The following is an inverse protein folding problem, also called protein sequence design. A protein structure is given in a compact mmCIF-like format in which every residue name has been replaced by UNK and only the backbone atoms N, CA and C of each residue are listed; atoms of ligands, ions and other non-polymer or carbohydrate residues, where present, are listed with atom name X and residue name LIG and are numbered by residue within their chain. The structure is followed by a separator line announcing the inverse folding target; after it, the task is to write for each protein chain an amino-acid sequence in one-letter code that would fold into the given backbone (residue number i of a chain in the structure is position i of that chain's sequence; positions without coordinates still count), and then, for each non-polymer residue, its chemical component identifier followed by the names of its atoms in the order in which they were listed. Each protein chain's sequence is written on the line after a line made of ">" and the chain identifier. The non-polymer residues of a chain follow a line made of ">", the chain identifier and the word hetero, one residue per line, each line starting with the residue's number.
data_IF_304304611277
#
_entry.id   IF_304304611277
#
_cell.length_a   1.000
_cell.length_b   1.000
_cell.length_c   1.000
_cell.angle_alpha   90.00
_cell.angle_beta   90.00
_cell.angle_gamma   90.00
#
_symmetry.space_group_name_H-M   'P 1'
#
loop_
_entity.id
_entity.type
_entity.pdbx_description
1 polymer ?
#
# COMPACT_ATOMS: atom_id res chain seq x y z
N UNK A 1 -1.29 -12.81 -16.90
CA UNK A 1 -1.81 -13.49 -15.35
C UNK A 1 -3.15 -12.95 -15.44
N UNK A 2 -3.22 -10.93 -15.40
CA UNK A 2 -4.27 -10.77 -15.18
C UNK A 2 -5.78 -10.39 -16.62
N UNK A 3 -5.25 -11.15 -17.93
CA UNK A 3 -6.24 -11.55 -19.02
C UNK A 3 -6.43 -13.09 -18.18
N UNK A 4 -5.60 -13.93 -17.86
CA UNK A 4 -5.68 -15.04 -17.90
C UNK A 4 -7.20 -15.21 -16.67
N UNK A 5 -7.14 -14.52 -15.69
CA UNK A 5 -8.00 -14.68 -14.56
C UNK A 5 -9.47 -13.92 -15.16
N UNK A 6 -9.26 -12.74 -15.72
CA UNK A 6 -10.60 -12.47 -16.41
C UNK A 6 -10.93 -13.05 -17.64
N UNK A 7 -10.31 -14.21 -18.06
CA UNK A 7 -10.85 -14.81 -19.28
C UNK A 7 -11.84 -16.09 -18.06
N UNK A 8 -11.24 -16.08 -17.21
CA UNK A 8 -12.10 -17.22 -16.06
C UNK A 8 -12.99 -16.67 -15.41
N UNK A 9 -13.20 -15.22 -15.89
CA UNK A 9 -14.73 -14.74 -15.08
C UNK A 9 -14.46 -13.42 -13.71
N UNK A 10 -12.87 -13.14 -13.30
CA UNK A 10 -12.82 -12.21 -12.44
C UNK A 10 -13.07 -10.86 -13.39
N UNK A 11 -13.76 -10.05 -12.31
CA UNK A 11 -14.37 -8.60 -12.64
C UNK A 11 -12.91 -8.17 -12.23
N UNK A 12 -12.90 -6.57 -12.48
CA UNK A 12 -11.58 -5.73 -12.04
C UNK A 12 -11.90 -5.42 -10.19
N UNK A 13 -12.69 -5.46 -9.99
CA UNK A 13 -12.88 -4.98 -8.58
C UNK A 13 -13.08 -6.44 -7.90
N UNK A 14 -13.04 -7.12 -8.17
CA UNK A 14 -12.37 -9.03 -7.51
C UNK A 14 -10.81 -9.04 -7.43
N UNK A 15 -10.33 -8.74 -8.60
CA UNK A 15 -9.09 -8.57 -9.16
C UNK A 15 -7.83 -7.66 -8.05
N UNK A 16 -8.88 -6.74 -7.72
CA UNK A 16 -8.25 -5.84 -6.36
C UNK A 16 -8.64 -6.29 -4.87
N UNK A 17 -9.21 -7.11 -5.11
CA UNK A 17 -9.74 -8.22 -3.62
C UNK A 17 -8.46 -8.14 -2.67
N UNK A 18 -7.15 -8.41 -3.17
CA UNK A 18 -6.36 -8.40 -1.75
C UNK A 18 -6.04 -7.30 -1.28
N UNK A 19 -5.96 -6.23 -1.84
CA UNK A 19 -6.74 -4.67 -1.38
C UNK A 19 -7.22 -4.30 -0.65
N UNK A 20 -8.73 -4.31 -1.10
CA UNK A 20 -10.10 -4.40 -0.54
C UNK A 20 -10.17 -5.05 1.14
N UNK A 21 -9.59 -6.53 0.80
CA UNK A 21 -10.17 -7.25 1.41
C UNK A 21 -11.58 -7.56 1.66
N UNK A 22 -12.93 -7.71 0.98
CA UNK A 22 -13.99 -7.14 1.43
C UNK A 22 -14.78 -8.70 1.07
N UNK A 23 -13.81 -9.62 0.66
CA UNK A 23 -14.73 -11.15 -0.03
C UNK A 23 -13.73 -12.20 -0.11
N UNK A 24 -14.15 -13.20 -0.38
CA UNK A 24 -13.45 -14.65 -0.66
C UNK A 24 -13.59 -14.65 -2.27
N UNK A 25 -14.71 -14.20 -2.97
CA UNK A 25 -15.21 -14.42 -4.25
C UNK A 25 -14.37 -14.83 -5.26
N UNK A 26 -12.95 -14.06 -5.04
CA UNK A 26 -11.89 -13.92 -5.97
C UNK A 26 -11.12 -15.55 -5.71
N UNK A 27 -10.89 -15.70 -4.68
CA UNK A 27 -10.63 -16.98 -4.31
C UNK A 27 -11.22 -17.72 -4.97
N UNK A 28 -12.33 -18.27 -4.67
CA UNK A 28 -13.17 -19.22 -5.07
C UNK A 28 -12.93 -19.29 -7.16
N UNK A 29 -13.43 -18.02 -7.30
CA UNK A 29 -12.84 -18.24 -8.37
C UNK A 29 -11.74 -18.52 -9.11
N UNK A 30 -10.73 -17.91 -8.57
CA UNK A 30 -9.06 -18.45 -9.08
C UNK A 30 -8.98 -19.99 -9.08
N UNK A 31 -9.39 -20.63 -8.03
CA UNK A 31 -9.62 -21.92 -7.58
C UNK A 31 -9.91 -22.71 -8.74
N UNK A 32 -11.33 -21.94 -9.05
CA UNK A 32 -12.22 -22.92 -10.28
C UNK A 32 -11.85 -22.64 -11.60
N UNK A 33 -10.67 -21.61 -11.99
CA UNK A 33 -10.40 -21.51 -13.10
C UNK A 33 -9.24 -22.76 -13.41
N UNK A 34 -9.72 -23.65 -14.65
CA UNK A 34 -9.16 -24.33 -15.45
C UNK A 34 -8.21 -23.81 -16.77
N UNK A 35 -7.78 -22.73 -16.49
CA UNK A 35 -6.95 -21.98 -17.54
C UNK A 35 -5.29 -22.82 -17.40
N UNK A 36 -4.86 -23.66 -18.53
CA UNK A 36 -3.48 -24.32 -18.16
C UNK A 36 -2.78 -23.64 -17.97
N UNK A 37 -2.20 -22.49 -18.38
CA UNK A 37 -1.61 -21.09 -18.08
C UNK A 37 -0.84 -20.94 -16.25
N UNK A 38 -1.89 -21.40 -16.02
CA UNK A 38 -2.07 -21.01 -14.20
C UNK A 38 -1.64 -22.46 -13.97
N UNK A 39 -0.82 -23.78 -14.26
CA UNK A 39 -0.40 -24.42 -13.17
C UNK A 39 0.97 -24.03 -13.03
N UNK A 40 1.67 -23.41 -13.39
CA UNK A 40 3.10 -22.68 -13.50
C UNK A 40 3.29 -22.57 -12.26
N UNK A 41 1.96 -21.85 -11.42
CA UNK A 41 2.31 -20.83 -10.67
C UNK A 41 2.09 -20.75 -9.01
N UNK A 42 2.07 -22.89 -8.63
CA UNK A 42 1.92 -23.50 -7.71
C UNK A 42 0.71 -23.21 -7.09
N UNK A 43 -0.43 -22.23 -7.21
CA UNK A 43 -1.44 -20.94 -6.26
C UNK A 43 -2.02 -21.62 -5.43
N UNK A 44 -2.47 -23.62 -5.73
CA UNK A 44 -3.27 -23.67 -4.60
C UNK A 44 -2.41 -24.40 -3.54
N UNK A 45 -2.68 -24.34 -2.35
CA UNK A 45 -2.43 -24.74 -1.20
C UNK A 45 -2.06 -26.53 -0.99
N UNK A 46 -1.21 -26.84 -0.32
CA UNK A 46 -0.42 -28.16 -0.34
C UNK A 46 -2.36 -29.06 0.70
N UNK A 47 -2.63 -28.46 0.99
CA UNK A 47 -3.94 -28.73 2.71
C UNK A 47 -5.12 -29.34 2.20
N UNK A 48 -5.57 -29.04 0.72
CA UNK A 48 -6.74 -29.02 0.31
C UNK A 48 -7.78 -27.63 0.82
N UNK A 49 -7.41 -27.01 1.58
CA UNK A 49 -8.31 -25.63 2.54
C UNK A 49 -8.48 -24.90 0.49
N UNK A 50 -9.70 -23.86 0.77
CA UNK A 50 -10.15 -23.54 0.01
C UNK A 50 -9.39 -21.68 -0.24
N UNK A 51 -8.40 -22.40 0.12
CA UNK A 51 -7.30 -20.94 0.17
C UNK A 51 -6.15 -20.85 -0.66
N UNK A 52 -6.67 -19.74 -1.40
CA UNK A 52 -5.47 -19.25 -2.54
C UNK A 52 -4.44 -18.49 -2.13
N UNK A 53 -3.42 -18.20 -2.32
CA UNK A 53 -2.25 -17.38 -1.62
C UNK A 53 -1.88 -16.67 -2.91
N UNK A 54 -2.11 -15.47 -3.04
CA UNK A 54 -1.62 -14.24 -4.28
C UNK A 54 -2.37 -12.78 -3.53
N UNK A 55 -1.84 -12.17 -4.67
CA UNK A 55 -1.38 -10.59 -4.77
C UNK A 55 -1.89 -10.00 -5.59
N UNK A 56 -2.16 -8.88 -5.62
CA UNK A 56 -2.55 -7.87 -6.83
C UNK A 56 -1.38 -6.69 -6.80
N UNK A 57 -1.45 -6.26 -8.17
CA UNK A 57 -1.01 -4.88 -8.58
C UNK A 57 -1.83 -3.92 -9.15
N UNK A 58 -1.95 -3.39 -8.90
CA UNK A 58 -2.90 -2.30 -9.68
C UNK A 58 -1.82 -1.00 -9.90
N UNK A 59 -2.06 -0.67 -11.63
CA UNK A 59 -1.27 -0.08 -12.11
C UNK A 59 -2.16 1.03 -12.98
N UNK A 60 -2.38 1.94 -12.65
CA UNK A 60 -3.25 3.25 -13.65
C UNK A 60 -2.02 3.54 -14.75
N UNK A 61 -2.38 3.69 -15.99
CA UNK A 61 -1.93 4.62 -16.90
C UNK A 61 -2.21 4.73 -17.99
N UNK A 62 -1.83 6.10 -18.47
CA UNK A 62 -2.56 7.01 -19.63
C UNK A 62 -1.59 7.45 -20.46
N UNK A 63 -2.07 7.21 -21.84
CA UNK A 63 -1.22 8.56 -22.95
C UNK A 63 -1.20 9.96 -22.47
N UNK A 64 -0.03 10.78 -22.84
CA UNK A 64 -0.16 11.87 -22.52
C UNK A 64 1.00 12.72 -23.58
N UNK A 65 0.02 13.52 -24.13
CA UNK A 65 0.42 14.43 -24.89
C UNK A 65 1.28 15.94 -24.32
N UNK A 66 2.59 16.09 -24.78
CA UNK A 66 3.56 17.56 -23.83
C UNK A 66 3.50 18.30 -25.37
N UNK A 67 3.17 19.49 -24.68
CA UNK A 67 3.53 20.80 -25.80
C UNK A 67 4.82 21.67 -25.72
N UNK A 68 5.29 21.40 -26.76
CA UNK A 68 6.96 22.15 -26.56
C UNK A 68 7.19 23.43 -26.25
N UNK A 69 7.79 23.20 -25.12
CA UNK A 69 7.93 24.84 -24.16
C UNK A 69 7.15 25.33 -23.43
N UNK A 70 5.80 24.41 -23.43
CA UNK A 70 4.72 24.74 -21.98
C UNK A 70 4.93 23.81 -20.86
N UNK A 71 4.56 24.48 -19.78
CA UNK A 71 4.14 24.13 -18.52
C UNK A 71 2.37 22.94 -18.46
N UNK A 72 2.89 21.95 -18.53
CA UNK A 72 1.67 20.66 -18.06
C UNK A 72 1.56 20.48 -16.71
N UNK A 73 0.13 20.95 -16.25
CA UNK A 73 -0.15 20.55 -14.93
C UNK A 73 -0.72 19.23 -14.98
N UNK A 74 -0.40 18.30 -13.89
CA UNK A 74 -1.18 17.42 -13.07
C UNK A 74 -1.78 17.48 -11.74
N UNK A 75 -3.16 16.89 -11.75
CA UNK A 75 -3.45 16.57 -10.88
C UNK A 75 -4.73 15.24 -10.35
N UNK A 76 -4.27 14.61 -9.26
CA UNK A 76 -4.21 13.07 -9.16
C UNK A 76 -4.94 13.50 -7.43
N UNK A 77 -6.45 12.38 -7.63
CA UNK A 77 -6.92 12.48 -6.54
C UNK A 77 -7.92 11.18 -6.48
N UNK A 78 -7.40 10.61 -5.21
CA UNK A 78 -7.54 9.10 -4.65
C UNK A 78 -7.67 8.98 -3.60
N UNK A 79 -8.71 7.63 -3.19
CA UNK A 79 -8.56 7.21 -1.53
C UNK A 79 -7.02 6.02 -1.57
N UNK A 80 -6.14 6.87 -0.66
CA UNK A 80 -4.73 6.08 -0.82
C UNK A 80 -5.21 4.91 0.17
N UNK A 81 -4.50 3.37 -0.19
CA UNK A 81 -3.94 2.52 0.59
C UNK A 81 -3.38 3.26 1.40
N UNK A 82 -4.09 2.31 2.90
CA UNK A 82 -3.96 2.43 4.35
C UNK A 82 -2.94 1.66 4.78
N UNK A 83 -1.68 1.04 4.69
CA UNK A 83 -1.41 -0.09 5.35
C UNK A 83 -1.49 -0.01 7.44
N UNK A 84 -1.60 -0.75 7.66
CA UNK A 84 -0.99 -0.98 9.53
C UNK A 84 -1.62 -2.47 9.78
N UNK A 85 -1.38 -2.25 11.03
CA UNK A 85 -0.91 -3.86 12.14
C UNK A 85 -1.50 -3.31 13.84
N UNK A 86 -1.51 -4.54 13.84
CA UNK A 86 -1.81 -5.01 15.60
C UNK A 86 -0.82 -4.48 16.17
N UNK A 87 -1.25 -4.10 17.66
CA UNK A 87 -0.40 -4.34 18.99
C UNK A 87 0.84 -3.23 18.65
N UNK A 88 0.73 -1.66 18.38
CA UNK A 88 2.11 -0.92 18.14
C UNK A 88 3.53 -1.07 19.49
N UNK A 89 2.38 -1.16 20.44
CA UNK A 89 3.80 -1.16 21.62
C UNK A 89 4.59 -2.51 21.43
N UNK A 90 4.48 -3.78 20.91
CA UNK A 90 5.29 -4.43 21.22
C UNK A 90 6.25 -4.19 19.51
N UNK A 91 6.06 -3.52 18.77
CA UNK A 91 6.44 -3.07 17.61
C UNK A 91 7.75 -1.92 17.77
N UNK A 92 7.57 -1.14 18.13
CA UNK A 92 8.29 -0.01 18.49
C UNK A 92 9.76 -0.57 19.60
N UNK A 93 9.76 -1.45 19.49
CA UNK A 93 10.78 -2.23 20.15
C UNK A 93 11.53 -2.83 19.14
N UNK A 94 11.34 -3.43 17.92
CA UNK A 94 12.14 -4.27 17.17
C UNK A 94 12.94 -3.35 16.03
N UNK A 95 14.28 -3.43 15.95
CA UNK A 95 14.84 -2.42 15.53
C UNK A 95 14.27 -2.25 13.82
N UNK A 96 14.07 -3.24 13.06
CA UNK A 96 13.23 -2.97 11.44
C UNK A 96 11.99 -2.25 11.49
N UNK A 97 11.35 -1.61 12.37
CA UNK A 97 10.32 -1.02 12.51
C UNK A 97 10.98 -0.03 12.88
N UNK A 98 11.39 0.56 13.92
CA UNK A 98 12.20 2.07 14.23
C UNK A 98 12.87 2.71 13.47
N UNK A 99 13.74 1.87 12.59
CA UNK A 99 14.77 2.46 11.02
C UNK A 99 13.92 2.37 10.41
N UNK A 100 12.57 1.65 9.78
CA UNK A 100 11.68 2.03 9.01
C UNK A 100 10.88 3.01 9.01
N UNK A 101 10.36 3.32 10.25
CA UNK A 101 9.33 4.69 10.98
C UNK A 101 10.55 5.52 11.14
N UNK A 102 11.48 5.58 11.67
CA UNK A 102 12.49 6.37 12.15
C UNK A 102 11.84 7.12 14.19
N UNK A 103 11.62 5.69 14.58
CA UNK A 103 10.69 5.80 16.18
C UNK A 103 11.86 6.14 17.09
N UNK A 104 11.54 7.67 17.73
CA UNK A 104 12.54 8.07 18.74
C UNK A 104 12.08 7.75 19.81
N UNK A 105 12.94 8.44 21.12
CA UNK A 105 12.35 7.62 22.38
C UNK A 105 11.54 8.20 22.35
N UNK A 106 11.30 9.11 22.20
CA UNK A 106 10.25 10.45 22.63
C UNK A 106 8.86 9.69 22.17
N UNK A 107 8.23 9.60 20.91
CA UNK A 107 7.57 8.34 19.95
C UNK A 107 7.91 6.81 20.90
N UNK A 108 8.25 6.47 21.46
CA UNK A 108 8.64 5.36 22.09
C UNK A 108 7.45 5.32 23.73
N UNK A 109 8.25 6.59 24.38
CA UNK A 109 7.56 6.90 25.79
C UNK A 109 5.82 7.11 25.38
N UNK A 110 5.76 7.99 24.57
CA UNK A 110 4.26 8.06 24.25
C UNK A 110 3.22 7.03 24.09
N UNK A 111 3.90 6.34 22.99
CA UNK A 111 2.98 4.59 22.81
C UNK A 111 2.85 3.59 24.09
N UNK A 112 3.93 3.96 25.10
CA UNK A 112 3.82 3.09 26.27
C UNK A 112 2.82 3.56 27.48
N UNK A 113 2.81 4.65 27.27
CA UNK A 113 2.18 5.44 28.03
C UNK A 113 0.56 5.37 28.02
N UNK A 114 0.40 4.33 26.59
CA UNK A 114 -1.10 4.22 26.26
C UNK A 114 -1.27 2.57 25.77
N UNK A 115 -0.86 1.60 26.15
CA UNK A 115 -0.09 0.35 26.31
C UNK A 115 -1.43 0.19 26.46
N UNK A 116 -2.12 0.43 27.51
CA UNK A 116 -3.39 -0.24 28.25
C UNK A 116 -4.64 -0.14 27.60
N UNK A 117 -4.62 0.90 26.62
CA UNK A 117 -5.94 1.26 25.80
C UNK A 117 -5.51 0.54 24.14
N UNK A 118 -4.89 -0.17 23.74
CA UNK A 118 -4.46 -0.97 23.12
C UNK A 118 -4.32 0.13 21.81
N UNK A 119 -2.86 0.27 21.62
CA UNK A 119 -2.94 1.14 20.21
C UNK A 119 -2.70 0.36 19.05
N UNK A 120 -2.89 1.02 17.79
CA UNK A 120 -3.30 0.17 16.46
C UNK A 120 -2.58 1.53 15.52
N UNK A 121 -1.85 0.74 14.55
CA UNK A 121 -1.39 2.36 13.92
C UNK A 121 -1.61 1.69 12.27
N UNK A 122 -1.66 2.92 11.47
CA UNK A 122 -1.97 3.08 10.14
C UNK A 122 -0.44 3.58 9.15
N UNK A 123 -0.40 3.07 8.54
CA UNK A 123 0.70 3.25 7.68
C UNK A 123 0.74 3.83 6.54
N UNK A 124 1.27 5.32 6.19
CA UNK A 124 0.72 5.49 4.32
C UNK A 124 2.16 6.07 3.96
N UNK A 125 2.62 5.39 3.20
CA UNK A 125 3.66 5.15 2.10
C UNK A 125 3.20 6.40 1.39
N UNK A 126 4.38 7.46 0.96
CA UNK A 126 4.32 8.24 -0.50
C UNK A 126 6.27 8.22 -1.03
N UNK A 127 5.52 7.96 -2.89
CA UNK A 127 6.59 7.56 -3.23
C UNK A 127 7.77 8.78 -3.81
N UNK A 128 8.94 8.81 -3.63
CA UNK A 128 9.62 10.27 -4.30
C UNK A 128 10.22 10.11 -5.42
N UNK A 129 11.10 8.47 -4.62
CA UNK A 129 12.80 8.17 -5.76
C UNK A 129 11.88 7.96 -6.88
N UNK A 130 10.95 7.53 -7.45
CA UNK A 130 10.79 7.85 -9.04
C UNK A 130 10.95 8.91 -9.61
N UNK A 131 10.52 10.23 -8.75
CA UNK A 131 10.76 11.29 -9.53
C UNK A 131 12.01 11.37 -10.17
N UNK A 132 13.28 10.46 -9.63
CA UNK A 132 14.71 10.65 -10.45
C UNK A 132 14.54 9.65 -12.05
N UNK A 133 13.24 9.24 -12.36
CA UNK A 133 13.10 8.80 -14.03
C UNK A 133 12.56 10.16 -14.84
N UNK A 134 12.87 11.27 -14.04
CA UNK A 134 12.27 12.24 -15.28
C UNK A 134 13.47 13.00 -15.60
N UNK A 135 13.39 13.61 -16.76
CA UNK A 135 15.24 14.18 -16.78
C UNK A 135 15.28 15.60 -16.28
N UNK A 136 14.57 15.82 -15.29
CA UNK A 136 15.22 16.69 -13.97
C UNK A 136 14.65 15.81 -12.92
N UNK A 137 15.26 16.30 -12.03
CA UNK A 137 15.21 16.02 -10.23
C UNK A 137 13.47 16.45 -10.16
N UNK A 138 12.38 16.21 -9.04
CA UNK A 138 12.06 17.20 -8.59
C UNK A 138 12.84 18.58 -7.48
N UNK A 139 12.55 19.49 -8.28
CA UNK A 139 12.81 20.75 -7.74
C UNK A 139 12.18 21.09 -6.52
N UNK A 140 10.79 21.31 -6.26
CA UNK A 140 9.75 21.88 -5.39
C UNK A 140 9.23 20.70 -4.92
N UNK A 141 9.41 20.53 -3.22
CA UNK A 141 8.34 19.60 -2.88
C UNK A 141 7.53 19.94 -1.61
N UNK A 142 6.49 19.95 -1.73
CA UNK A 142 5.63 20.69 -0.75
C UNK A 142 4.56 19.00 -0.29
N UNK A 143 4.56 18.61 1.30
CA UNK A 143 3.53 17.30 1.58
C UNK A 143 2.99 17.99 2.79
N UNK A 144 1.80 18.22 2.96
CA UNK A 144 0.51 18.62 4.07
C UNK A 144 -0.25 17.20 4.17
N UNK A 145 0.10 16.99 5.32
CA UNK A 145 -0.70 15.74 6.41
C UNK A 145 -1.88 16.37 6.97
N UNK A 146 -2.67 15.99 7.10
CA UNK A 146 -4.06 16.50 7.73
C UNK A 146 -4.47 15.40 8.73
N UNK A 147 -4.32 15.68 10.00
CA UNK A 147 -4.94 15.00 10.82
C UNK A 147 -6.04 14.88 12.30
N UNK A 148 -6.68 14.49 12.61
CA UNK A 148 -7.60 14.70 14.18
C UNK A 148 -6.30 15.15 15.10
N UNK A 149 -7.06 15.85 15.88
CA UNK A 149 -5.98 16.72 17.03
C UNK A 149 -5.54 15.26 18.05
N UNK A 150 -6.48 14.27 18.49
CA UNK A 150 -6.32 13.12 19.35
C UNK A 150 -4.98 12.35 18.54
N UNK A 151 -4.75 12.11 17.05
CA UNK A 151 -4.22 11.16 16.93
C UNK A 151 -2.37 11.18 16.63
N UNK A 152 -1.56 10.62 17.17
CA UNK A 152 -0.20 10.56 17.03
C UNK A 152 0.45 10.29 15.67
N UNK A 153 0.92 10.73 15.20
CA UNK A 153 1.19 10.98 13.37
C UNK A 153 3.01 11.18 14.01
N UNK A 154 3.96 9.98 13.21
CA UNK A 154 5.56 9.64 13.01
C UNK A 154 5.31 9.71 11.22
N UNK A 155 6.64 10.55 11.09
CA UNK A 155 7.01 11.19 10.05
C UNK A 155 8.39 10.57 9.54
N UNK A 156 8.82 9.72 8.44
CA UNK A 156 10.04 8.96 8.70
C UNK A 156 10.73 9.52 7.53
N UNK A 157 11.32 10.90 7.81
CA UNK A 157 11.70 11.69 6.69
C UNK A 157 12.03 13.28 7.08
N UNK A 158 12.86 14.18 6.29
CA UNK A 158 13.17 15.51 6.47
C UNK A 158 12.34 15.97 5.72
N UNK A 159 11.26 16.77 6.84
CA UNK A 159 9.97 17.52 6.50
C UNK A 159 9.84 18.21 7.53
N UNK A 160 9.63 19.76 6.87
CA UNK A 160 8.94 20.44 7.90
C UNK A 160 7.64 20.17 8.37
N UNK A 161 7.25 19.85 9.32
CA UNK A 161 5.83 19.77 10.09
C UNK A 161 5.41 21.02 10.47
N UNK A 162 4.45 21.76 9.74
CA UNK A 162 3.35 22.81 9.79
C UNK A 162 2.53 22.60 10.97
#
# INVERSE_FOLDING_TARGET
>A
MTDILRACGLTEQELMEPWLRKSTVADKKILQCQDPRLAKFNYKDSDGDDNVIWGGQIIYSWPQTFKANAITTIHHEYAPLVGGGMWLSGLINFTDFADKFCTDAAFKRAVKAKESQGIYYRELGYILKTGANWAKPIADFTLTIEKPKNQLVLFAGKVKVK
#
